data_IF_064414211180
#
_entry.id   IF_064414211180
#
_cell.length_a   1.000
_cell.length_b   1.000
_cell.length_c   1.000
_cell.angle_alpha   90.00
_cell.angle_beta   90.00
_cell.angle_gamma   90.00
#
_symmetry.space_group_name_H-M   'P 1'
#
loop_
_entity.id
_entity.type
_entity.pdbx_description
1 polymer ?
#
# COMPACT_ATOMS: atom_id res chain seq x y z
N UNK A 1 27.17 15.58 5.20
CA UNK A 1 25.37 16.01 6.49
C UNK A 1 24.91 16.77 5.20
N UNK A 2 23.94 16.79 4.08
CA UNK A 2 23.45 18.18 3.48
C UNK A 2 22.32 18.25 4.48
N UNK A 3 21.73 19.30 4.94
CA UNK A 3 20.54 19.84 5.24
C UNK A 3 19.97 19.89 4.45
N UNK A 4 18.86 19.52 4.04
CA UNK A 4 17.45 19.76 3.61
C UNK A 4 17.27 21.03 4.27
N UNK A 5 17.05 22.15 3.97
CA UNK A 5 16.04 22.99 3.79
C UNK A 5 15.11 22.84 3.56
N UNK A 6 14.26 22.64 4.60
CA UNK A 6 12.37 22.06 4.90
C UNK A 6 11.84 23.59 4.03
N UNK A 7 11.30 23.69 3.39
CA UNK A 7 10.64 24.71 2.31
C UNK A 7 9.22 25.05 3.13
N UNK A 8 9.14 26.42 3.72
CA UNK A 8 7.97 26.56 4.52
C UNK A 8 6.51 26.29 3.68
N UNK A 9 6.12 25.22 3.72
CA UNK A 9 4.69 24.98 3.25
C UNK A 9 3.79 25.35 4.48
N UNK A 10 2.56 25.83 3.71
CA UNK A 10 1.39 25.75 4.30
C UNK A 10 0.89 24.67 5.14
N UNK A 11 1.68 24.45 6.49
CA UNK A 11 0.93 23.60 7.31
C UNK A 11 -0.56 23.18 7.49
N UNK A 12 -1.57 23.07 6.55
CA UNK A 12 -2.80 22.25 7.34
C UNK A 12 -2.66 21.72 8.25
N UNK A 13 -3.78 22.09 9.50
CA UNK A 13 -3.58 21.04 10.08
C UNK A 13 -4.06 19.48 10.02
N UNK A 14 -3.84 18.50 10.60
CA UNK A 14 -3.71 17.14 10.66
C UNK A 14 -5.11 16.80 11.12
N UNK A 15 -6.61 16.65 10.18
CA UNK A 15 -7.74 16.12 10.87
C UNK A 15 -7.60 14.59 10.79
N UNK A 16 -7.15 14.34 11.96
CA UNK A 16 -7.01 12.41 12.21
C UNK A 16 -8.16 11.96 11.33
N UNK A 17 -9.13 11.97 11.75
CA UNK A 17 -10.27 11.35 11.58
C UNK A 17 -10.96 11.28 10.00
N UNK A 18 -10.53 13.02 9.20
CA UNK A 18 -10.92 13.26 7.70
C UNK A 18 -9.92 12.90 7.15
N UNK A 19 -8.59 13.18 6.90
CA UNK A 19 -7.47 13.00 6.41
C UNK A 19 -7.38 10.95 6.67
N UNK A 20 -7.24 10.14 7.69
CA UNK A 20 -7.72 9.05 7.62
C UNK A 20 -8.25 8.40 6.49
N UNK A 21 -9.30 9.06 7.01
CA UNK A 21 -10.77 8.19 6.01
C UNK A 21 -10.65 8.74 4.59
N UNK A 22 -10.21 9.80 3.92
CA UNK A 22 -9.44 10.07 2.55
C UNK A 22 -8.56 9.12 2.13
N UNK A 23 -7.64 8.93 3.10
CA UNK A 23 -6.76 7.64 2.49
C UNK A 23 -7.31 6.21 2.59
N UNK A 24 -8.17 5.92 3.45
CA UNK A 24 -8.66 4.09 3.39
C UNK A 24 -10.05 4.38 2.34
N UNK A 25 -10.43 5.55 2.12
CA UNK A 25 -11.41 5.60 0.64
C UNK A 25 -10.94 5.63 -0.65
N UNK A 26 -9.65 6.25 -0.52
CA UNK A 26 -8.60 5.92 -1.98
C UNK A 26 -8.25 4.33 -1.74
N UNK A 27 -7.89 3.91 -0.72
CA UNK A 27 -7.48 2.43 -0.83
C UNK A 27 -8.38 1.43 -1.41
N UNK A 28 -10.04 1.37 -0.85
CA UNK A 28 -10.96 0.79 -0.91
C UNK A 28 -11.01 0.72 -2.82
N UNK A 29 -11.28 2.30 -3.16
CA UNK A 29 -11.13 2.79 -4.85
C UNK A 29 -10.17 1.50 -5.44
N UNK A 30 -8.82 1.79 -5.01
CA UNK A 30 -7.81 1.00 -5.47
C UNK A 30 -7.97 -0.40 -5.47
N UNK A 31 -8.26 -1.05 -4.42
CA UNK A 31 -8.57 -2.52 -4.56
C UNK A 31 -10.26 -3.01 -5.73
N UNK A 32 -10.79 -1.89 -5.17
CA UNK A 32 -11.54 -2.67 -6.40
C UNK A 32 -11.55 -2.19 -7.62
N UNK A 33 -10.94 -1.14 -8.18
CA UNK A 33 -10.33 -1.37 -9.33
C UNK A 33 -9.34 -2.32 -10.01
N UNK A 34 -8.04 -2.85 -8.53
CA UNK A 34 -7.53 -4.33 -8.86
C UNK A 34 -8.35 -5.52 -8.74
N UNK A 35 -9.48 -5.62 -8.08
CA UNK A 35 -10.16 -7.12 -8.22
C UNK A 35 -10.96 -6.84 -9.50
N UNK A 36 -11.39 -5.69 -10.27
CA UNK A 36 -12.31 -5.78 -11.56
C UNK A 36 -11.11 -5.97 -12.65
N UNK A 37 -9.33 -5.16 -12.51
CA UNK A 37 -8.69 -5.68 -13.45
C UNK A 37 -8.44 -7.03 -13.67
N UNK A 38 -7.95 -7.56 -12.72
CA UNK A 38 -7.30 -8.77 -12.13
C UNK A 38 -8.01 -9.85 -11.48
N UNK A 39 -9.16 -9.28 -11.33
CA UNK A 39 -10.31 -10.78 -10.30
C UNK A 39 -9.58 -11.05 -8.89
N UNK A 40 -9.90 -12.22 -8.60
CA UNK A 40 -10.07 -12.68 -7.53
C UNK A 40 -8.17 -12.93 -7.50
N UNK A 41 -7.58 -12.42 -8.27
CA UNK A 41 -5.95 -13.06 -8.40
C UNK A 41 -5.00 -13.16 -6.78
N UNK A 42 -5.72 -12.05 -6.05
CA UNK A 42 -4.58 -12.39 -4.76
C UNK A 42 -5.46 -13.15 -3.62
N UNK A 43 -6.58 -13.78 -3.88
CA UNK A 43 -7.31 -14.64 -2.83
C UNK A 43 -7.00 -16.01 -3.52
N UNK A 44 -6.81 -16.59 -4.73
CA UNK A 44 -6.16 -17.46 -5.50
C UNK A 44 -4.80 -17.53 -5.20
N UNK A 45 -3.86 -16.65 -5.23
CA UNK A 45 -2.38 -17.00 -4.78
C UNK A 45 -2.55 -17.47 -3.18
N UNK A 46 -3.18 -17.05 -2.45
CA UNK A 46 -3.20 -16.94 -0.63
C UNK A 46 -3.77 -18.29 -0.68
N UNK A 47 -5.11 -18.83 -1.47
CA UNK A 47 -5.27 -20.22 -1.12
C UNK A 47 -4.06 -20.89 -1.21
N UNK A 48 -3.56 -20.98 -2.47
CA UNK A 48 -2.39 -22.04 -3.17
C UNK A 48 -1.06 -21.64 -2.11
N UNK A 49 -0.65 -20.45 -1.94
CA UNK A 49 0.98 -21.24 -0.92
C UNK A 49 0.60 -19.71 0.41
N UNK A 50 -0.74 -19.60 0.75
CA UNK A 50 -0.95 -19.08 2.33
C UNK A 50 -0.27 -17.62 2.43
N UNK A 51 0.16 -17.65 3.99
CA UNK A 51 1.06 -16.47 4.17
C UNK A 51 2.29 -16.42 3.73
N UNK A 52 2.82 -17.28 2.50
CA UNK A 52 4.07 -16.82 2.09
C UNK A 52 3.62 -16.09 1.44
N UNK A 53 2.64 -16.40 0.19
CA UNK A 53 2.94 -15.29 -0.60
C UNK A 53 2.37 -14.19 0.20
N UNK A 54 1.84 -13.77 1.30
CA UNK A 54 1.83 -12.32 1.71
C UNK A 54 3.47 -11.52 1.59
N UNK A 55 4.31 -12.11 2.53
CA UNK A 55 5.19 -11.95 2.94
C UNK A 55 6.00 -11.41 2.06
N UNK A 56 6.29 -12.30 0.62
CA UNK A 56 6.93 -12.18 -0.68
C UNK A 56 6.30 -10.79 -0.92
N UNK A 57 5.29 -10.42 -1.10
CA UNK A 57 4.59 -9.62 -1.67
C UNK A 57 4.86 -7.96 -1.15
N UNK A 58 4.73 -8.03 0.64
CA UNK A 58 5.34 -7.14 1.36
C UNK A 58 6.46 -6.66 1.13
N UNK A 59 7.28 -7.93 1.20
CA UNK A 59 8.91 -7.89 1.31
C UNK A 59 9.02 -6.93 -0.25
N UNK A 60 8.77 -7.16 -1.98
CA UNK A 60 8.99 -6.88 -2.88
C UNK A 60 8.05 -5.13 -2.73
N UNK A 61 7.06 -4.99 -1.98
CA UNK A 61 7.20 -3.42 -2.05
C UNK A 61 7.53 -3.13 -1.04
N UNK A 62 8.02 -2.98 0.31
CA UNK A 62 9.11 -2.61 0.92
C UNK A 62 10.45 -2.37 0.20
N UNK A 63 10.92 -3.34 0.09
CA UNK A 63 12.13 -3.16 -1.34
C UNK A 63 12.31 -2.44 -2.45
N UNK A 64 11.06 -1.73 -2.28
CA UNK A 64 10.60 -0.92 -4.33
C UNK A 64 10.05 0.61 -2.91
N UNK A 65 10.00 0.79 -2.11
CA UNK A 65 9.41 2.20 -0.68
C UNK A 65 11.53 2.39 -1.09
N UNK A 66 11.71 1.57 -0.10
CA UNK A 66 13.61 1.46 0.23
C UNK A 66 14.59 2.27 -1.14
N UNK A 67 14.14 1.52 -2.20
CA UNK A 67 14.86 2.40 -3.58
C UNK A 67 14.17 3.45 -3.75
N UNK A 68 12.73 3.68 -3.84
CA UNK A 68 12.53 5.10 -4.14
C UNK A 68 12.77 6.02 -3.25
N UNK A 69 12.94 5.58 -1.85
CA UNK A 69 13.66 6.58 -0.72
C UNK A 69 15.29 7.50 -0.99
N UNK A 70 16.09 6.12 -1.55
CA UNK A 70 17.51 6.12 -1.63
C UNK A 70 17.54 7.07 -3.04
N UNK A 71 17.59 6.92 -4.17
CA UNK A 71 17.31 6.71 -5.57
C UNK A 71 16.12 7.71 -6.23
N UNK A 72 15.08 8.22 -5.99
CA UNK A 72 13.91 9.15 -6.33
C UNK A 72 13.22 8.08 -7.13
N UNK A 73 12.03 8.59 -7.93
CA UNK A 73 11.47 7.52 -8.78
C UNK A 73 11.49 8.14 -10.31
N UNK A 74 12.51 6.80 -11.17
CA UNK A 74 12.87 6.82 -12.09
C UNK A 74 11.86 6.68 -13.23
N UNK A 75 10.67 5.97 -12.30
CA UNK A 75 9.55 5.22 -13.41
C UNK A 75 7.68 6.42 -12.72
N UNK A 76 6.72 6.11 -13.22
CA UNK A 76 5.74 6.66 -13.08
C UNK A 76 5.11 6.07 -11.81
N UNK A 77 5.86 5.16 -11.20
CA UNK A 77 5.37 4.74 -9.23
C UNK A 77 5.78 5.46 -8.00
N UNK A 78 4.93 6.20 -7.83
CA UNK A 78 5.39 7.10 -6.53
C UNK A 78 5.77 6.82 -5.34
N UNK A 79 6.00 7.12 -4.36
CA UNK A 79 6.06 6.66 -2.75
C UNK A 79 4.59 6.53 -2.21
N UNK A 80 3.95 7.22 -2.55
CA UNK A 80 2.66 7.31 -2.08
C UNK A 80 1.85 6.02 -2.92
N UNK A 81 1.94 5.42 -4.06
CA UNK A 81 1.32 4.30 -4.70
C UNK A 81 1.76 3.10 -3.80
N UNK A 82 3.30 3.25 -3.43
CA UNK A 82 3.94 2.04 -2.62
C UNK A 82 3.11 2.14 -1.19
N UNK A 83 3.19 2.86 -0.45
CA UNK A 83 2.54 3.07 0.50
C UNK A 83 1.20 2.30 0.79
N UNK A 84 0.43 2.89 -0.20
CA UNK A 84 -0.90 2.45 -0.64
C UNK A 84 -1.16 1.11 -0.72
N UNK A 85 -0.02 0.84 -1.37
CA UNK A 85 -0.03 -0.91 -2.29
C UNK A 85 0.81 -1.73 -1.11
N UNK A 86 1.18 -1.52 0.07
CA UNK A 86 1.27 -2.37 1.25
C UNK A 86 0.65 -1.94 2.11
N UNK A 87 -0.65 -0.53 2.30
CA UNK A 87 -1.59 -1.02 2.89
C UNK A 87 -2.71 -2.06 2.74
N UNK A 88 -2.76 -2.09 0.91
CA UNK A 88 -3.72 -2.87 0.29
C UNK A 88 -3.49 -4.67 0.68
N UNK A 89 -2.44 -4.94 0.63
CA UNK A 89 -1.60 -5.95 1.12
C UNK A 89 -1.93 -6.51 2.40
N UNK A 90 -1.67 -5.67 3.20
CA UNK A 90 -2.46 -5.95 5.05
C UNK A 90 -3.84 -5.92 4.94
N UNK A 91 -4.41 -5.12 4.71
CA UNK A 91 -5.83 -5.61 4.40
C UNK A 91 -6.93 -6.80 3.80
N UNK A 92 -6.16 -6.66 2.47
CA UNK A 92 -6.48 -7.98 1.46
C UNK A 92 -6.13 -9.47 2.45
N UNK A 93 -4.62 -9.78 3.10
CA UNK A 93 -4.60 -10.47 4.21
C UNK A 93 -5.61 -10.66 5.33
N UNK A 94 -5.82 -10.02 5.80
CA UNK A 94 -6.78 -9.45 6.75
C UNK A 94 -8.39 -10.17 6.71
N UNK A 95 -8.50 -10.02 5.18
CA UNK A 95 -10.01 -10.56 4.19
C UNK A 95 -9.55 -11.64 4.56
N UNK A 96 -8.38 -12.33 3.77
CA UNK A 96 -8.76 -13.80 3.85
C UNK A 96 -8.40 -14.80 5.39
N UNK A 97 -7.51 -14.11 5.87
CA UNK A 97 -7.68 -14.66 7.66
C UNK A 97 -8.95 -14.39 8.27
N UNK A 98 -9.62 -13.42 7.78
CA UNK A 98 -10.75 -13.49 8.51
C UNK A 98 -12.17 -14.24 8.17
N UNK A 99 -11.90 -15.13 6.64
CA UNK A 99 -12.90 -15.87 5.71
C UNK A 99 -12.38 -17.30 6.87
N UNK A 100 -11.06 -17.51 7.10
CA UNK A 100 -10.88 -19.06 7.44
C UNK A 100 -11.01 -19.24 9.00
N UNK A 101 -11.76 -18.24 9.79
CA UNK A 101 -12.18 -18.04 11.04
C UNK A 101 -13.93 -18.42 10.89
N UNK A 102 -14.00 -18.33 9.97
CA UNK A 102 -15.88 -18.48 9.71
C UNK A 102 -15.89 -19.38 9.26
#
# INVERSE_FOLDING_TARGET
>A
MSKLQVANGNHHPFHLNTDIKVETDKLNQTLQAKDRDYGNSFGKQFEKYGMTSVLIRLEDKLRRLESLQKYGAEVDESIEDTVQDIAGYAILTLVELNKEKA
#
